data_IF_783358338643
#
_entry.id   IF_783358338643
#
_cell.length_a   1.000
_cell.length_b   1.000
_cell.length_c   1.000
_cell.angle_alpha   90.00
_cell.angle_beta   90.00
_cell.angle_gamma   90.00
#
_symmetry.space_group_name_H-M   'P 1'
#
loop_
_entity.id
_entity.type
_entity.pdbx_description
1 polymer ?
#
# COMPACT_ATOMS: atom_id res chain seq x y z
N UNK A 1 34.56 -14.75 41.86
CA UNK A 1 32.56 -14.09 41.43
C UNK A 1 32.62 -12.93 40.59
N UNK A 2 32.19 -13.43 39.17
CA UNK A 2 32.45 -12.73 38.08
C UNK A 2 31.21 -12.04 37.97
N UNK A 3 31.53 -10.60 37.74
CA UNK A 3 30.28 -9.83 37.68
C UNK A 3 29.53 -9.93 36.19
N UNK A 4 28.00 -9.87 36.00
CA UNK A 4 27.71 -10.13 34.47
C UNK A 4 28.10 -8.72 33.91
N UNK A 5 28.57 -8.44 32.45
CA UNK A 5 28.95 -8.07 31.88
C UNK A 5 27.59 -7.02 31.55
N UNK A 6 27.39 -5.81 31.43
CA UNK A 6 26.17 -5.26 30.85
C UNK A 6 26.37 -5.02 29.52
N UNK A 7 25.53 -6.16 28.75
CA UNK A 7 25.90 -5.95 27.32
C UNK A 7 25.05 -4.57 26.61
N UNK A 8 25.32 -3.76 26.29
CA UNK A 8 25.01 -2.39 25.27
C UNK A 8 24.93 -3.48 24.03
N UNK A 9 23.30 -3.91 24.01
CA UNK A 9 22.81 -4.40 22.78
C UNK A 9 21.84 -2.90 22.22
N UNK A 10 21.93 -2.76 21.43
CA UNK A 10 21.23 -1.80 20.40
C UNK A 10 21.97 -0.31 20.84
N UNK A 11 23.14 0.00 19.95
CA UNK A 11 23.29 1.58 19.17
C UNK A 11 22.90 1.44 17.97
N UNK A 12 22.36 0.57 17.07
CA UNK A 12 21.32 1.06 15.94
C UNK A 12 20.19 1.92 16.25
N UNK A 13 20.46 3.15 16.16
CA UNK A 13 19.37 4.14 16.51
C UNK A 13 17.89 3.66 16.00
N UNK A 14 17.29 2.79 16.81
CA UNK A 14 15.90 2.26 16.15
C UNK A 14 15.46 2.59 17.84
N UNK A 15 14.21 3.26 18.14
CA UNK A 15 13.39 3.60 19.34
C UNK A 15 13.18 2.22 19.74
N UNK A 16 13.87 1.51 20.86
CA UNK A 16 12.75 0.60 22.09
C UNK A 16 11.41 0.13 21.61
N UNK A 17 11.36 -0.75 21.17
CA UNK A 17 9.90 -1.27 20.43
C UNK A 17 9.14 -1.16 21.88
N UNK A 18 7.70 -0.63 21.38
CA UNK A 18 6.58 -0.73 21.82
C UNK A 18 6.45 -2.53 22.16
N UNK A 19 5.91 -2.14 23.83
CA UNK A 19 5.57 -3.43 24.20
C UNK A 19 4.36 -4.57 23.73
N UNK A 20 3.50 -3.53 22.65
CA UNK A 20 2.36 -3.90 21.78
C UNK A 20 2.23 -3.07 20.50
N UNK A 21 1.49 -3.90 19.31
CA UNK A 21 1.18 -3.12 18.39
C UNK A 21 -0.48 -3.43 17.92
N UNK A 22 -1.10 -2.27 18.19
CA UNK A 22 -2.35 -2.54 17.81
C UNK A 22 -3.19 -1.51 16.90
N UNK A 23 -4.08 -2.59 16.10
CA UNK A 23 -4.42 -2.37 14.61
C UNK A 23 -6.07 -1.57 14.96
N UNK A 24 -6.87 -0.76 14.61
CA UNK A 24 -7.97 -0.37 14.64
C UNK A 24 -8.60 0.11 13.70
N UNK A 25 -9.65 -0.59 12.87
CA UNK A 25 -10.61 0.17 11.88
C UNK A 25 -11.10 1.23 12.59
N UNK A 26 -10.70 2.39 11.68
CA UNK A 26 -11.78 3.68 11.11
C UNK A 26 -13.19 3.64 10.98
N UNK A 27 -14.23 3.06 11.69
CA UNK A 27 -15.47 3.06 11.20
C UNK A 27 -16.51 4.26 10.75
N UNK A 28 -17.15 4.05 9.61
CA UNK A 28 -18.43 5.35 9.31
C UNK A 28 -17.86 5.71 8.30
N UNK A 29 -16.65 5.88 7.59
CA UNK A 29 -15.97 6.42 6.18
C UNK A 29 -17.43 6.28 4.97
N UNK A 30 -17.65 7.87 4.81
CA UNK A 30 -18.53 7.62 3.80
C UNK A 30 -18.08 6.47 2.77
N UNK A 31 -19.19 6.56 1.60
CA UNK A 31 -18.76 6.26 0.05
C UNK A 31 -17.92 7.66 -0.50
N UNK A 32 -16.50 7.31 -1.08
CA UNK A 32 -15.61 8.33 -1.69
C UNK A 32 -16.15 8.50 -2.56
N UNK A 33 -16.26 9.56 -3.43
CA UNK A 33 -16.98 10.30 -4.59
C UNK A 33 -15.42 11.30 -5.07
N UNK A 34 -15.56 11.48 -6.41
CA UNK A 34 -14.34 12.21 -6.99
C UNK A 34 -14.36 13.09 -6.29
N UNK A 35 -13.34 14.38 -5.82
CA UNK A 35 -13.24 15.51 -5.62
C UNK A 35 -13.04 15.45 -3.67
N UNK A 36 -13.93 14.31 -3.03
CA UNK A 36 -13.89 14.04 -1.77
C UNK A 36 -12.65 14.51 -1.30
N UNK A 37 -12.57 15.46 0.14
CA UNK A 37 -11.71 15.43 1.15
C UNK A 37 -11.36 14.11 1.91
N UNK A 38 -10.17 13.32 1.42
CA UNK A 38 -10.21 12.56 2.26
C UNK A 38 -9.78 12.28 3.98
N UNK A 39 -9.18 13.72 4.19
CA UNK A 39 -8.78 14.04 5.71
C UNK A 39 -9.99 14.12 6.54
N UNK A 40 -10.82 14.90 5.53
CA UNK A 40 -12.14 15.77 6.66
C UNK A 40 -12.91 14.13 6.58
N UNK A 41 -13.20 13.29 5.56
CA UNK A 41 -13.60 12.19 5.72
C UNK A 41 -13.17 10.85 6.94
N UNK A 42 -12.08 10.97 7.09
CA UNK A 42 -11.55 10.35 8.08
C UNK A 42 -11.17 10.71 9.22
N UNK A 43 -11.03 12.28 9.83
CA UNK A 43 -11.02 12.73 10.67
C UNK A 43 -12.39 12.46 11.55
N UNK A 44 -13.65 13.20 10.88
CA UNK A 44 -15.16 12.87 10.95
C UNK A 44 -15.40 11.42 11.46
N UNK A 45 -15.52 10.45 10.57
CA UNK A 45 -15.46 9.23 11.28
C UNK A 45 -14.29 9.02 12.32
N UNK A 46 -13.07 9.15 12.33
CA UNK A 46 -12.45 9.02 13.33
C UNK A 46 -13.26 9.63 14.90
N UNK A 47 -13.18 10.66 14.93
CA UNK A 47 -13.89 11.44 15.95
C UNK A 47 -15.23 11.19 16.67
N UNK A 48 -16.30 10.37 15.60
CA UNK A 48 -17.38 10.03 15.58
C UNK A 48 -17.92 8.44 16.77
N UNK A 49 -16.34 7.82 15.95
CA UNK A 49 -15.68 6.77 16.93
C UNK A 49 -15.37 6.54 17.81
N UNK A 50 -14.55 7.95 18.50
CA UNK A 50 -14.04 8.44 19.64
C UNK A 50 -12.29 7.75 19.33
N UNK A 51 -11.96 7.77 18.25
CA UNK A 51 -10.69 7.06 18.11
C UNK A 51 -10.09 9.05 18.45
N UNK A 52 -8.68 9.26 18.85
CA UNK A 52 -8.24 10.24 18.91
C UNK A 52 -6.67 10.11 18.70
N UNK A 53 -5.87 10.39 17.50
CA UNK A 53 -4.71 10.43 16.81
C UNK A 53 -3.38 10.68 17.85
N UNK A 54 -2.58 10.13 18.15
CA UNK A 54 -1.33 10.50 18.74
C UNK A 54 -0.43 10.64 17.52
N UNK A 55 0.81 11.38 18.55
CA UNK A 55 1.96 11.15 17.08
C UNK A 55 3.02 9.60 16.68
N UNK A 56 3.52 9.30 15.40
CA UNK A 56 3.47 8.22 15.63
C UNK A 56 2.57 7.33 15.20
N UNK A 57 1.37 7.66 14.86
CA UNK A 57 0.45 6.68 14.25
C UNK A 57 0.00 6.79 13.14
N UNK A 58 -0.10 5.42 12.18
CA UNK A 58 0.24 5.37 11.14
C UNK A 58 -1.09 5.03 10.44
N UNK A 59 -1.26 5.80 9.54
CA UNK A 59 -2.80 5.41 8.57
C UNK A 59 -2.61 4.46 7.39
N UNK A 60 -3.52 3.40 7.27
CA UNK A 60 -3.47 2.82 5.97
C UNK A 60 -4.25 3.02 5.20
N UNK A 61 -4.17 3.45 4.07
CA UNK A 61 -5.29 3.98 2.98
C UNK A 61 -5.59 2.44 2.50
N UNK A 62 -6.18 2.19 1.65
CA UNK A 62 -7.01 1.33 0.95
C UNK A 62 -6.97 2.15 -0.49
N UNK A 63 -5.97 1.57 -1.46
CA UNK A 63 -5.48 2.93 -2.96
C UNK A 63 -7.02 3.14 -3.55
N UNK A 64 -8.19 2.07 -3.64
CA UNK A 64 -9.40 2.50 -4.25
C UNK A 64 -9.69 3.60 -3.87
N UNK A 65 -9.85 4.11 -2.49
CA UNK A 65 -10.52 5.82 -1.78
C UNK A 65 -9.41 6.51 -2.01
N UNK A 66 -8.65 6.67 -2.15
CA UNK A 66 -7.62 7.46 -3.24
C UNK A 66 -7.53 7.79 -4.38
N UNK A 67 -8.14 6.53 -4.88
CA UNK A 67 -8.43 6.63 -6.64
C UNK A 67 -9.62 7.10 -6.99
N UNK A 68 -10.90 6.58 -6.10
CA UNK A 68 -11.89 7.71 -6.12
C UNK A 68 -11.88 9.11 -5.75
N UNK A 69 -11.04 9.58 -4.93
CA UNK A 69 -11.03 11.10 -4.72
C UNK A 69 -10.45 11.88 -5.71
N UNK A 70 -9.23 11.02 -6.03
CA UNK A 70 -8.29 11.28 -7.11
C UNK A 70 -8.97 11.34 -8.52
N UNK A 71 -10.03 10.88 -9.03
CA UNK A 71 -11.48 10.69 -9.58
C UNK A 71 -10.23 9.62 -11.44
N UNK A 72 -9.43 8.87 -10.54
CA UNK A 72 -9.19 8.03 -11.62
C UNK A 72 -10.15 6.95 -11.76
N UNK A 73 -10.86 6.94 -12.28
CA UNK A 73 -12.00 6.30 -13.30
C UNK A 73 -12.00 6.29 -14.43
N UNK A 74 -12.12 5.05 -15.33
CA UNK A 74 -12.19 5.02 -16.82
C UNK A 74 -13.93 4.77 -16.83
N UNK A 75 -14.62 5.02 -17.65
CA UNK A 75 -15.83 4.24 -18.17
C UNK A 75 -15.75 3.64 -19.65
N UNK A 76 -16.29 2.29 -18.86
CA UNK A 76 -15.57 1.02 -20.78
C UNK A 76 -16.42 1.70 -21.95
N UNK A 77 -17.93 2.09 -21.41
CA UNK A 77 -18.38 2.08 -22.78
C UNK A 77 -17.40 3.44 -23.86
N UNK A 78 -16.54 4.57 -22.93
CA UNK A 78 -15.92 5.15 -23.85
C UNK A 78 -14.26 4.69 -24.14
N UNK A 79 -13.92 3.37 -23.90
CA UNK A 79 -12.85 2.62 -24.53
C UNK A 79 -13.14 1.88 -25.62
N UNK A 80 -12.40 1.87 -26.83
CA UNK A 80 -11.91 1.46 -27.79
C UNK A 80 -11.13 0.28 -28.04
N UNK A 81 -11.31 -0.92 -27.84
CA UNK A 81 -10.18 -2.26 -27.36
C UNK A 81 -9.34 -2.11 -29.32
N UNK A 82 -7.91 -2.23 -28.67
CA UNK A 82 -7.08 -2.61 -29.86
C UNK A 82 -7.12 -4.27 -29.94
N UNK A 83 -6.29 -4.39 -31.32
CA UNK A 83 -6.29 -5.56 -31.82
C UNK A 83 -5.70 -6.57 -30.82
N UNK A 84 -4.34 -6.25 -30.03
CA UNK A 84 -3.96 -6.74 -28.24
C UNK A 84 -4.82 -6.76 -27.79
N UNK A 85 -5.31 -5.94 -27.55
CA UNK A 85 -6.83 -6.20 -26.24
C UNK A 85 -7.80 -7.39 -26.67
N UNK A 86 -7.87 -7.10 -27.70
CA UNK A 86 -9.00 -8.24 -28.45
C UNK A 86 -8.30 -9.37 -28.15
N UNK A 87 -7.20 -10.08 -28.83
CA UNK A 87 -6.00 -11.16 -28.82
C UNK A 87 -6.56 -11.66 -27.45
N UNK A 88 -6.08 -10.82 -26.56
CA UNK A 88 -5.36 -11.07 -24.81
C UNK A 88 -6.98 -11.53 -24.27
N UNK A 89 -7.87 -10.88 -24.55
CA UNK A 89 -9.38 -10.88 -24.29
C UNK A 89 -10.14 -11.98 -24.57
N UNK A 90 -10.13 -12.64 -25.67
CA UNK A 90 -10.39 -13.79 -26.07
C UNK A 90 -9.89 -14.71 -25.76
N UNK A 91 -8.09 -15.31 -25.37
CA UNK A 91 -7.53 -15.95 -24.45
C UNK A 91 -8.33 -15.85 -22.76
N UNK A 92 -8.11 -14.95 -22.47
CA UNK A 92 -8.60 -14.82 -20.73
C UNK A 92 -10.07 -14.80 -21.09
N UNK A 93 -10.73 -14.74 -21.65
CA UNK A 93 -12.52 -14.35 -21.52
C UNK A 93 -12.65 -13.41 -20.50
N UNK A 94 -12.19 -12.10 -21.15
CA UNK A 94 -12.77 -10.92 -20.21
C UNK A 94 -12.77 -9.98 -21.13
N UNK A 95 -13.53 -8.81 -20.50
CA UNK A 95 -14.10 -7.40 -21.38
C UNK A 95 -12.95 -7.37 -22.31
N UNK A 96 -13.14 -6.74 -23.36
CA UNK A 96 -11.91 -6.27 -24.41
C UNK A 96 -11.54 -4.93 -24.15
N UNK A 97 -12.40 -4.09 -23.47
CA UNK A 97 -12.55 -3.09 -22.85
C UNK A 97 -11.36 -2.66 -21.55
N UNK A 98 -11.91 -3.65 -21.02
CA UNK A 98 -11.02 -3.27 -19.77
C UNK A 98 -9.32 -3.79 -19.59
N UNK A 99 -9.61 -4.95 -20.36
CA UNK A 99 -8.12 -5.27 -21.15
C UNK A 99 -7.44 -3.68 -21.90
N UNK A 100 -8.22 -3.26 -22.57
CA UNK A 100 -7.25 -2.07 -23.46
C UNK A 100 -6.76 -1.27 -22.25
N UNK A 101 -7.78 -1.06 -21.10
CA UNK A 101 -7.12 0.15 -19.87
C UNK A 101 -5.73 -0.66 -19.62
N UNK A 102 -5.86 -2.00 -18.97
CA UNK A 102 -4.66 -2.68 -18.05
C UNK A 102 -3.48 -2.34 -19.22
N UNK A 103 -3.82 -2.67 -20.19
CA UNK A 103 -2.59 -1.95 -21.85
C UNK A 103 -2.10 -0.88 -21.57
N UNK A 104 -2.77 0.14 -21.78
CA UNK A 104 -2.63 1.78 -21.43
C UNK A 104 -2.05 2.02 -19.81
N UNK A 105 -2.79 1.07 -18.95
CA UNK A 105 -1.51 1.54 -17.73
C UNK A 105 -0.67 0.57 -17.59
N UNK A 106 -0.16 -0.21 -18.06
CA UNK A 106 1.53 -1.01 -17.93
C UNK A 106 2.54 -0.30 -18.86
N UNK A 107 3.52 -0.63 -18.68
CA UNK A 107 4.74 -0.73 -18.97
C UNK A 107 5.00 -2.08 -19.99
N UNK A 108 4.82 -2.94 -19.80
CA UNK A 108 4.90 -4.60 -20.12
C UNK A 108 4.15 -5.64 -19.48
N UNK A 109 3.59 -6.13 -20.91
CA UNK A 109 3.09 -7.35 -20.17
C UNK A 109 3.86 -8.41 -19.75
N UNK A 110 3.91 -9.31 -18.30
CA UNK A 110 4.96 -10.16 -17.89
C UNK A 110 4.25 -11.50 -18.07
N UNK A 111 2.67 -11.14 -18.07
CA UNK A 111 2.41 -13.05 -18.50
C UNK A 111 0.67 -12.61 -19.11
N UNK A 112 -0.03 -13.52 -19.23
CA UNK A 112 -0.74 -13.15 -20.16
C UNK A 112 -1.73 -14.91 -20.48
N UNK A 113 -1.73 -15.23 -19.74
CA UNK A 113 -2.32 -17.48 -20.11
C UNK A 113 -3.28 -17.34 -19.04
N UNK A 114 -3.01 -17.76 -17.93
CA UNK A 114 -4.02 -17.81 -16.79
C UNK A 114 -5.04 -16.62 -16.31
N UNK A 115 -3.33 -15.74 -16.10
CA UNK A 115 -4.21 -13.87 -15.64
C UNK A 115 -3.19 -13.27 -16.10
N UNK A 116 -3.70 -11.79 -16.46
CA UNK A 116 -2.90 -11.19 -16.85
C UNK A 116 -1.90 -10.45 -16.05
N UNK A 117 -0.70 -10.38 -15.96
CA UNK A 117 0.78 -10.00 -14.91
C UNK A 117 1.02 -8.78 -15.89
N UNK A 118 0.97 -7.34 -15.21
CA UNK A 118 2.15 -6.22 -16.18
C UNK A 118 2.72 -5.56 -14.84
N UNK A 119 3.49 -5.37 -15.51
CA UNK A 119 4.75 -4.40 -15.28
C UNK A 119 3.57 -2.91 -15.17
N UNK A 120 3.05 -2.23 -14.07
CA UNK A 120 2.28 -0.98 -14.21
C UNK A 120 3.65 0.36 -14.42
N UNK A 121 2.83 1.73 -14.78
CA UNK A 121 3.61 2.35 -14.90
C UNK A 121 4.65 3.01 -13.45
N UNK A 122 4.14 2.23 -12.52
CA UNK A 122 5.05 3.23 -11.42
C UNK A 122 6.02 2.07 -11.00
N UNK A 123 6.12 0.51 -11.98
CA UNK A 123 6.75 -0.04 -12.12
C UNK A 123 6.26 -1.55 -11.04
N UNK A 124 5.32 -1.49 -10.12
CA UNK A 124 4.81 -2.46 -9.35
C UNK A 124 3.94 -3.91 -10.49
N UNK A 125 4.71 -4.92 -10.21
CA UNK A 125 4.49 -6.09 -10.83
C UNK A 125 3.15 -6.82 -10.32
N UNK A 126 2.13 -6.54 -11.13
CA UNK A 126 0.31 -7.32 -10.30
C UNK A 126 -0.50 -7.45 -11.40
N UNK A 127 -1.44 -8.23 -11.08
CA UNK A 127 -2.61 -8.52 -11.86
C UNK A 127 -3.33 -7.40 -12.03
N UNK A 128 -3.43 -7.27 -13.65
CA UNK A 128 -4.23 -6.71 -14.12
C UNK A 128 -3.70 -5.10 -13.72
N UNK A 129 -2.18 -4.85 -14.03
CA UNK A 129 -2.20 -3.29 -13.76
C UNK A 129 -2.45 -2.46 -12.09
N UNK A 130 -3.49 -3.39 -11.28
CA UNK A 130 -4.00 -2.97 -10.58
C UNK A 130 -5.53 -1.79 -10.75
N UNK A 131 -5.75 -2.53 -12.33
CA UNK A 131 -7.30 -2.00 -12.32
C UNK A 131 -8.50 -2.87 -12.01
N UNK A 132 -9.43 -2.35 -11.14
CA UNK A 132 -10.24 -2.76 -10.59
C UNK A 132 -11.47 -2.77 -10.76
N UNK A 133 -12.50 -3.67 -10.89
CA UNK A 133 -14.03 -3.86 -10.98
C UNK A 133 -14.63 -3.09 -9.67
N UNK A 134 -14.21 -3.91 -8.94
CA UNK A 134 -15.14 -4.07 -7.52
C UNK A 134 -15.16 -2.91 -6.79
N UNK A 135 -16.35 -2.64 -5.93
CA UNK A 135 -16.62 -1.79 -5.44
C UNK A 135 -16.69 -0.22 -5.76
N UNK A 136 -16.95 -0.25 -7.11
CA UNK A 136 -17.06 0.69 -7.69
C UNK A 136 -18.87 0.79 -8.30
N UNK A 137 -19.59 2.20 -8.39
CA UNK A 137 -20.64 2.20 -8.56
C UNK A 137 -20.98 1.98 -10.54
N UNK A 138 -22.27 0.71 -10.62
CA UNK A 138 -22.00 0.70 -11.85
C UNK A 138 -20.88 -0.03 -12.45
N UNK A 139 -21.58 -1.47 -13.52
CA UNK A 139 -21.07 -2.84 -14.19
C UNK A 139 -19.96 -2.07 -14.91
N UNK A 140 -19.82 -1.03 -15.50
CA UNK A 140 -18.91 -0.34 -17.07
C UNK A 140 -18.26 0.67 -16.42
N UNK A 141 -17.61 0.92 -15.10
CA UNK A 141 -16.27 1.38 -14.31
C UNK A 141 -15.18 0.76 -13.88
N UNK A 142 -14.56 1.14 -13.85
CA UNK A 142 -13.06 0.25 -13.34
C UNK A 142 -12.33 1.78 -13.00
N UNK A 143 -11.57 1.42 -11.67
CA UNK A 143 -10.89 2.52 -10.99
C UNK A 143 -9.39 1.97 -11.35
N UNK A 144 -8.02 2.82 -11.54
CA UNK A 144 -7.53 2.47 -11.56
C UNK A 144 -6.42 3.40 -10.48
N UNK A 145 -4.82 2.80 -10.22
CA UNK A 145 -3.66 2.82 -9.27
C UNK A 145 -4.20 5.12 -8.96
N UNK A 146 -4.20 5.35 -8.09
CA UNK A 146 -3.58 6.52 -8.01
C UNK A 146 -2.43 7.16 -8.64
N UNK A 147 -2.79 8.19 -9.51
CA UNK A 147 -1.29 8.71 -10.58
C UNK A 147 0.03 8.92 -9.57
N UNK A 148 0.01 8.82 -8.70
CA UNK A 148 1.24 9.31 -8.07
C UNK A 148 1.15 8.76 -6.31
N UNK A 149 0.85 7.55 -6.03
CA UNK A 149 0.57 7.31 -4.90
C UNK A 149 1.37 7.41 -3.71
N UNK A 150 2.77 7.98 -4.34
CA UNK A 150 3.99 8.26 -2.75
C UNK A 150 3.66 10.02 -2.53
N UNK A 151 2.91 10.57 -3.85
CA UNK A 151 2.81 12.02 -3.84
C UNK A 151 1.46 12.49 -2.87
N UNK A 152 0.39 11.26 -3.14
CA UNK A 152 -0.85 11.15 -2.48
C UNK A 152 -0.70 10.82 -0.97
N UNK A 153 0.18 10.33 -1.30
CA UNK A 153 0.47 9.63 0.85
C UNK A 153 1.29 10.87 1.40
N UNK A 154 1.92 11.91 0.77
CA UNK A 154 2.55 13.14 1.23
C UNK A 154 1.69 14.23 1.18
N UNK A 155 0.57 13.83 0.79
CA UNK A 155 -0.58 14.75 0.60
C UNK A 155 -1.88 14.84 1.66
N UNK A 156 -2.04 13.53 2.18
CA UNK A 156 -2.43 12.96 2.93
C UNK A 156 -2.02 13.40 4.45
N UNK A 157 -0.67 12.91 4.28
CA UNK A 157 0.10 12.96 5.93
C UNK A 157 0.01 14.66 5.97
N UNK A 158 0.54 15.61 5.20
CA UNK A 158 0.33 17.11 5.64
C UNK A 158 -0.90 17.37 5.97
N UNK A 159 -1.60 17.13 5.62
CA UNK A 159 -3.63 17.50 5.73
C UNK A 159 -3.67 16.81 6.97
N UNK A 160 -3.42 15.49 7.09
CA UNK A 160 -3.48 14.94 8.58
C UNK A 160 -2.80 15.73 9.74
N UNK A 161 -1.59 16.17 9.24
CA UNK A 161 -0.66 16.84 10.45
C UNK A 161 -1.11 18.14 10.90
N UNK A 162 -2.09 19.11 9.58
CA UNK A 162 -2.27 20.30 9.28
C UNK A 162 -3.63 19.90 10.70
N UNK A 163 -4.98 19.09 10.15
CA UNK A 163 -6.06 18.95 10.83
C UNK A 163 -5.56 18.48 11.88
N UNK A 164 -5.13 17.38 12.34
CA UNK A 164 -4.70 17.26 14.32
C UNK A 164 -3.94 17.69 15.20
N UNK A 165 -3.12 18.03 14.07
CA UNK A 165 -1.19 18.58 14.90
C UNK A 165 -0.54 17.44 15.60
N UNK A 166 -0.92 16.40 15.05
CA UNK A 166 0.06 14.74 15.26
C UNK A 166 1.18 14.59 13.91
N UNK A 167 1.75 14.05 13.92
CA UNK A 167 2.59 13.52 13.31
C UNK A 167 2.38 11.90 13.07
N UNK A 168 1.33 11.80 11.86
CA UNK A 168 0.64 10.52 11.45
C UNK A 168 1.64 10.20 10.08
N UNK A 169 2.40 8.94 10.16
CA UNK A 169 2.38 8.75 9.07
C UNK A 169 1.17 7.79 7.99
N UNK A 170 1.36 7.94 6.81
CA UNK A 170 0.38 7.82 5.67
C UNK A 170 1.33 6.43 4.91
N UNK A 171 0.66 5.33 4.36
CA UNK A 171 0.55 4.43 3.86
C UNK A 171 -0.56 4.04 2.83
N UNK A 172 -0.29 4.18 1.81
CA UNK A 172 -1.74 3.58 0.38
C UNK A 172 -0.79 2.31 0.10
N UNK A 173 -2.42 1.23 0.47
CA UNK A 173 -2.10 -0.34 0.15
C UNK A 173 -2.96 -0.24 -1.08
N UNK A 174 -2.66 -1.90 -1.49
CA UNK A 174 -3.47 -2.49 -2.66
C UNK A 174 -3.35 -4.12 -1.99
N UNK A 175 -3.77 -4.57 -2.98
CA UNK A 175 -4.40 -6.24 -2.53
C UNK A 175 -3.48 -7.42 -4.02
N UNK A 176 -2.47 -7.72 -3.83
CA UNK A 176 -1.28 -8.55 -4.55
C UNK A 176 -1.17 -9.79 -4.71
N UNK A 177 -1.51 -10.69 -5.57
CA UNK A 177 -0.93 -11.85 -5.34
C UNK A 177 0.70 -11.95 -4.98
N UNK A 178 0.86 -13.26 -5.33
CA UNK A 178 2.57 -13.43 -4.59
C UNK A 178 2.73 -14.86 -5.54
N UNK A 179 4.42 -14.57 -6.27
CA UNK A 179 5.12 -15.25 -6.83
C UNK A 179 4.82 -16.82 -5.68
N UNK A 180 4.79 -18.20 -6.19
CA UNK A 180 4.95 -19.40 -5.35
C UNK A 180 4.08 -19.30 -3.94
N UNK A 181 3.46 -18.82 -4.03
CA UNK A 181 2.21 -18.50 -2.88
C UNK A 181 1.03 -18.33 -3.30
N UNK A 182 -0.09 -19.42 -2.55
CA UNK A 182 -1.17 -18.72 -2.97
C UNK A 182 -2.41 -17.76 -1.39
N UNK A 183 -2.95 -17.02 -2.21
CA UNK A 183 -3.75 -15.93 -1.26
C UNK A 183 -3.03 -14.53 -1.59
N UNK A 184 -3.81 -13.77 -1.87
CA UNK A 184 -3.42 -12.10 -2.11
C UNK A 184 -2.82 -11.97 -0.60
N UNK A 185 -2.55 -10.83 -0.50
CA UNK A 185 -1.83 -9.75 0.81
C UNK A 185 -1.78 -8.70 0.61
N UNK A 186 -1.97 -7.61 1.34
CA UNK A 186 -2.12 -5.90 1.48
C UNK A 186 -0.31 -5.90 0.96
N UNK A 187 -0.18 -4.73 0.07
CA UNK A 187 1.38 -4.36 0.34
C UNK A 187 1.22 -2.91 0.11
N UNK A 188 2.36 -2.26 0.27
CA UNK A 188 2.15 -0.79 0.32
C UNK A 188 2.74 -0.28 -1.27
N UNK A 189 2.08 0.34 -2.02
CA UNK A 189 1.97 1.61 -2.91
C UNK A 189 2.81 2.99 -3.03
N UNK A 190 2.20 3.35 -2.19
CA UNK A 190 2.87 4.79 -1.25
C UNK A 190 2.71 4.97 -0.12
N UNK A 191 4.00 5.42 0.71
CA UNK A 191 4.51 6.14 1.62
C UNK A 191 5.00 7.71 2.14
N UNK A 192 4.72 7.85 3.18
CA UNK A 192 5.26 9.05 3.85
C UNK A 192 4.94 8.68 5.27
N UNK A 193 6.31 9.93 5.75
CA UNK A 193 6.32 9.90 7.39
C UNK A 193 7.24 8.63 8.03
N UNK A 194 7.78 7.43 7.09
CA UNK A 194 7.87 6.56 7.83
C UNK A 194 8.92 6.19 6.86
N UNK A 195 10.13 5.11 7.22
CA UNK A 195 11.40 4.42 6.35
C UNK A 195 10.73 3.06 5.82
N UNK A 196 10.04 2.60 4.62
CA UNK A 196 9.63 2.14 4.27
C UNK A 196 10.43 0.23 3.95
N UNK A 197 11.39 0.52 4.39
CA UNK A 197 12.33 -0.61 4.32
C UNK A 197 13.09 -0.33 5.33
N UNK A 198 13.37 -1.20 6.35
CA UNK A 198 14.42 -1.42 7.86
C UNK A 198 15.72 -2.60 7.23
N UNK A 199 16.72 -1.69 6.97
CA UNK A 199 17.88 -2.28 6.07
C UNK A 199 18.92 -2.17 8.10
N UNK A 200 18.58 -3.89 8.44
CA UNK A 200 19.77 -4.27 9.11
C UNK A 200 21.34 -4.95 8.85
N UNK A 201 21.52 -4.83 7.84
CA UNK A 201 22.83 -4.72 7.17
C UNK A 201 23.90 -4.20 7.84
N UNK A 202 24.98 -4.90 8.67
CA UNK A 202 26.28 -4.57 9.61
C UNK A 202 25.67 -4.35 11.21
N UNK A 203 24.36 -4.64 11.27
CA UNK A 203 24.01 -5.10 12.22
C UNK A 203 24.05 -6.31 12.58
N UNK A 204 24.29 -6.65 14.25
CA UNK A 204 24.57 -7.86 15.00
C UNK A 204 23.29 -8.70 15.21
N UNK A 205 23.15 -10.30 15.03
CA UNK A 205 22.23 -10.96 15.35
C UNK A 205 22.04 -11.35 17.34
N UNK A 206 21.12 -11.74 17.41
CA UNK A 206 21.55 -11.86 19.53
C UNK A 206 22.35 -12.51 19.96
N UNK A 207 23.26 -13.78 18.73
CA UNK A 207 24.22 -14.20 18.84
C UNK A 207 25.91 -13.29 18.66
N UNK A 208 25.04 -12.25 18.66
CA UNK A 208 26.65 -11.87 17.95
C UNK A 208 27.15 -11.88 16.55
N UNK A 209 26.47 -12.52 15.26
CA UNK A 209 27.02 -12.68 14.30
C UNK A 209 26.40 -11.58 13.40
N UNK A 210 27.25 -11.04 12.28
CA UNK A 210 26.75 -9.88 11.48
C UNK A 210 25.72 -10.52 10.38
N UNK A 211 24.87 -9.71 10.25
CA UNK A 211 23.56 -9.49 9.41
C UNK A 211 23.98 -8.86 8.22
N UNK A 212 24.18 -9.79 7.14
CA UNK A 212 24.76 -9.34 5.61
C UNK A 212 24.12 -8.83 4.68
N UNK A 213 22.61 -9.63 4.67
CA UNK A 213 21.26 -9.80 3.72
C UNK A 213 20.46 -9.00 4.04
N UNK A 214 20.09 -8.93 5.69
CA UNK A 214 18.78 -8.61 5.86
C UNK A 214 18.14 -6.68 5.62
N UNK A 215 17.32 -7.12 4.94
CA UNK A 215 15.91 -5.95 4.57
C UNK A 215 14.46 -6.38 4.90
N UNK A 216 14.19 -5.56 5.75
CA UNK A 216 12.42 -6.03 6.14
C UNK A 216 11.68 -4.89 5.33
N UNK A 217 10.78 -5.53 4.84
CA UNK A 217 9.68 -4.27 3.79
C UNK A 217 9.08 -4.16 4.68
N UNK A 218 9.49 -3.41 6.10
CA UNK A 218 8.18 -2.65 7.12
C UNK A 218 6.78 -1.87 6.40
N UNK A 219 6.99 -1.39 5.15
CA UNK A 219 5.70 -0.56 5.26
C UNK A 219 4.62 -2.39 4.32
N UNK A 220 5.24 -2.85 3.84
CA UNK A 220 4.66 -4.22 3.66
C UNK A 220 3.80 -4.61 4.33
N UNK A 221 4.79 -5.20 5.68
CA UNK A 221 4.70 -5.97 6.50
C UNK A 221 3.11 -4.58 7.51
N UNK A 222 3.40 -3.34 7.59
CA UNK A 222 2.33 -2.60 8.12
C UNK A 222 0.91 -2.79 6.83
N UNK A 223 0.97 -2.65 5.83
CA UNK A 223 -0.08 -2.99 5.16
C UNK A 223 -0.78 -4.20 4.79
N UNK A 224 0.08 -5.09 5.02
CA UNK A 224 -0.64 -6.57 5.54
C UNK A 224 -1.13 -6.83 6.52
N UNK A 225 -0.95 -6.29 7.98
CA UNK A 225 -1.43 -6.23 8.98
C UNK A 225 -2.38 -5.18 9.10
N UNK A 226 -2.89 -4.19 8.45
CA UNK A 226 -3.54 -3.37 8.35
C UNK A 226 -4.94 -4.43 7.28
N UNK A 227 -4.51 -5.16 6.71
CA UNK A 227 -5.03 -5.66 5.35
C UNK A 227 -6.21 -6.89 5.92
N UNK A 228 -5.98 -7.27 7.47
CA UNK A 228 -6.42 -8.38 8.45
C UNK A 228 -7.70 -7.62 8.81
N UNK A 229 -7.75 -6.21 8.98
CA UNK A 229 -9.35 -5.92 9.45
C UNK A 229 -9.44 -4.96 8.47
N UNK A 230 -8.78 -4.53 7.25
CA UNK A 230 -9.76 -3.50 5.86
C UNK A 230 -10.69 -4.46 5.33
N UNK A 231 -10.79 -5.86 5.69
CA UNK A 231 -11.94 -6.36 4.88
C UNK A 231 -11.85 -6.20 3.24
N UNK A 232 -13.15 -7.10 2.73
CA UNK A 232 -13.64 -6.53 1.04
C UNK A 232 -14.93 -5.94 1.21
N UNK A 233 -15.95 -6.49 2.50
CA UNK A 233 -17.03 -5.72 2.29
C UNK A 233 -17.70 -4.65 3.22
N UNK A 234 -16.52 -4.94 4.49
CA UNK A 234 -17.07 -4.33 5.94
C UNK A 234 -16.78 -2.61 6.13
N UNK A 235 -16.75 -2.23 4.46
CA UNK A 235 -16.86 -0.52 4.54
C UNK A 235 -15.61 0.40 5.37
N UNK A 236 -14.26 -0.49 5.83
CA UNK A 236 -13.31 0.18 6.49
C UNK A 236 -12.35 -0.04 6.17
N UNK A 237 -12.04 1.66 4.96
CA UNK A 237 -11.12 1.61 3.76
C UNK A 237 -9.47 2.08 4.21
N UNK A 238 -9.75 2.61 5.61
CA UNK A 238 -8.79 2.95 5.98
C UNK A 238 -8.59 2.35 7.81
N UNK A 239 -6.59 2.39 8.15
CA UNK A 239 -7.01 1.91 9.31
C UNK A 239 -5.89 2.10 10.48
N UNK A 240 -5.94 2.17 11.43
CA UNK A 240 -5.30 2.98 12.41
C UNK A 240 -3.99 1.75 12.95
N UNK A 241 -2.59 2.27 12.72
CA UNK A 241 -1.90 0.88 13.47
C UNK A 241 -1.10 2.16 14.51
N UNK A 242 -0.84 1.74 15.81
CA UNK A 242 -0.17 2.27 16.98
C UNK A 242 0.92 1.46 17.24
N UNK A 243 1.63 1.72 17.94
CA UNK A 243 2.65 1.07 18.60
C UNK A 243 4.04 1.05 18.08
N UNK A 244 3.79 0.73 16.65
CA UNK A 244 5.48 0.64 15.71
C UNK A 244 6.07 1.86 15.61
N UNK A 245 7.09 1.67 16.62
CA UNK A 245 8.51 2.77 16.70
C UNK A 245 9.21 2.94 15.25
N UNK A 246 9.26 4.10 14.86
CA UNK A 246 10.38 4.55 13.59
C UNK A 246 10.89 5.79 13.91
N UNK A 247 11.89 5.58 13.28
CA UNK A 247 12.31 7.35 12.67
C UNK A 247 11.55 7.84 12.05
N UNK A 248 11.49 9.18 12.03
CA UNK A 248 10.27 9.62 10.62
C UNK A 248 11.28 10.25 9.72
N UNK A 249 10.95 9.17 8.14
CA UNK A 249 11.58 9.48 6.88
C UNK A 249 10.62 9.92 6.00
N UNK A 250 11.17 10.31 4.90
CA UNK A 250 10.45 10.83 3.93
C UNK A 250 11.14 9.83 2.85
N UNK A 251 10.53 8.47 3.02
CA UNK A 251 11.48 7.29 1.77
C UNK A 251 9.77 6.93 0.85
N UNK A 252 9.52 6.67 -0.49
CA UNK A 252 8.64 6.90 -1.22
C UNK A 252 8.78 4.83 -1.29
N UNK A 253 7.40 4.49 -1.22
CA UNK A 253 7.31 2.78 -1.33
C UNK A 253 7.56 3.06 -2.63
N UNK A 254 7.91 3.14 -3.80
CA UNK A 254 8.61 3.17 -5.22
C UNK A 254 10.11 2.21 -4.40
N UNK A 255 10.56 2.73 -3.50
CA UNK A 255 11.75 2.23 -2.88
C UNK A 255 11.87 0.67 -2.75
N UNK A 256 10.69 0.27 -2.65
CA UNK A 256 10.69 -1.63 -2.74
C UNK A 256 10.91 -2.25 -3.48
N UNK A 257 10.75 -1.16 -4.83
CA UNK A 257 10.06 -2.00 -6.26
C UNK A 257 11.73 -2.48 -6.22
N UNK A 258 12.72 -3.95 -6.62
CA UNK A 258 13.68 -4.60 -6.69
C UNK A 258 14.27 -4.02 -7.67
N UNK A 259 15.17 -3.19 -8.13
CA UNK A 259 16.11 -3.15 -10.01
C UNK A 259 15.97 -3.92 -10.46
N UNK A 260 15.76 -3.95 -11.79
CA UNK A 260 15.51 -5.22 -13.08
C UNK A 260 17.20 -6.02 -13.13
N UNK A 261 17.92 -5.30 -12.56
CA UNK A 261 19.11 -6.39 -12.77
C UNK A 261 19.46 -7.23 -11.45
N UNK A 262 18.56 -6.77 -10.47
CA UNK A 262 18.23 -7.75 -9.58
C UNK A 262 17.34 -8.76 -9.01
N UNK A 263 16.08 -8.61 -10.04
CA UNK A 263 15.20 -8.99 -10.49
C UNK A 263 15.18 -10.64 -10.24
N UNK A 264 15.16 -11.86 -9.68
CA UNK A 264 15.36 -13.06 -9.66
C UNK A 264 13.79 -14.06 -10.36
N UNK A 265 12.91 -13.19 -11.08
CA UNK A 265 11.77 -13.50 -11.39
C UNK A 265 11.44 -13.33 -12.82
N UNK A 266 12.34 -12.45 -13.49
CA UNK A 266 12.23 -12.22 -14.78
C UNK A 266 13.15 -12.71 -15.48
#
# INVERSE_FOLDING_TARGET
>A
MAKPSKSRIFSSGIPAASPELRVFRIPGIPEIRPGADLVECVAGAANRAVIRFEDGDILVFAQKIVSKAEGTLVRLASVNPSPEALAIAGRLKKDPRAIEVVLRESRRIVRSDHVLIAETRHGFVCANAGVDHSNVPGDDVVTLLPRNPDRSARKLAAALRKCTRKRIAVIISDTFGRPWRLGLTNVAIGASGLPVLLDLRGTRDRDGKPLTATILAVADELAAAAGLLMGKSEGTPVILIRGYRYKPASEPAAKIIRPANEDLFR
#
